data_IF_227054056244
#
_entry.id   IF_227054056244
#
_cell.length_a   1.000
_cell.length_b   1.000
_cell.length_c   1.000
_cell.angle_alpha   90.00
_cell.angle_beta   90.00
_cell.angle_gamma   90.00
#
_symmetry.space_group_name_H-M   'P 1'
#
loop_
_entity.id
_entity.type
_entity.pdbx_description
1 polymer ?
#
# COMPACT_ATOMS: atom_id res chain seq x y z
N UNK A 1 21.98 20.84 -43.39
CA UNK A 1 21.97 20.03 -42.18
C UNK A 1 20.71 20.74 -41.14
N UNK A 2 20.19 20.02 -41.38
CA UNK A 2 19.12 20.10 -40.71
C UNK A 2 19.11 19.38 -38.95
N UNK A 3 19.24 19.85 -38.03
CA UNK A 3 19.38 19.50 -36.92
C UNK A 3 17.71 18.67 -37.16
N UNK A 4 18.19 17.51 -36.73
CA UNK A 4 16.81 16.20 -36.42
C UNK A 4 16.39 16.08 -34.95
N UNK A 5 15.81 17.19 -34.22
CA UNK A 5 16.16 16.97 -32.90
C UNK A 5 14.86 16.47 -32.73
N UNK A 6 14.67 14.66 -32.53
CA UNK A 6 14.37 14.33 -31.02
C UNK A 6 13.06 14.66 -30.39
N UNK A 7 11.81 14.64 -31.42
CA UNK A 7 10.59 14.07 -31.16
C UNK A 7 10.16 12.86 -30.39
N UNK A 8 10.72 12.00 -31.25
CA UNK A 8 10.14 10.51 -31.04
C UNK A 8 11.32 10.12 -29.92
N UNK A 9 12.22 10.38 -29.46
CA UNK A 9 12.59 10.04 -28.07
C UNK A 9 12.11 10.49 -26.93
N UNK A 10 11.36 11.17 -26.67
CA UNK A 10 10.49 11.81 -25.27
C UNK A 10 9.31 10.28 -24.81
N UNK A 11 8.59 9.87 -25.65
CA UNK A 11 8.24 8.35 -25.06
C UNK A 11 9.21 7.55 -24.45
N UNK A 12 9.89 7.08 -25.44
CA UNK A 12 10.81 6.21 -24.64
C UNK A 12 11.81 6.70 -23.86
N UNK A 13 12.18 7.84 -23.30
CA UNK A 13 12.57 8.28 -21.83
C UNK A 13 11.79 7.70 -20.73
N UNK A 14 10.74 8.45 -21.27
CA UNK A 14 9.17 8.04 -19.55
C UNK A 14 9.18 6.73 -19.76
N UNK A 15 8.78 6.16 -20.58
CA UNK A 15 8.79 4.03 -20.58
C UNK A 15 10.01 3.80 -19.78
N UNK A 16 11.31 4.01 -20.45
CA UNK A 16 12.44 4.18 -19.45
C UNK A 16 12.44 4.22 -18.47
N UNK A 17 12.36 5.68 -17.67
CA UNK A 17 12.04 6.27 -16.40
C UNK A 17 11.22 5.49 -15.42
N UNK A 18 10.32 4.97 -15.81
CA UNK A 18 9.30 4.12 -15.62
C UNK A 18 9.36 2.81 -15.11
N UNK A 19 10.20 1.85 -15.92
CA UNK A 19 11.14 0.61 -15.62
C UNK A 19 11.84 0.73 -14.38
N UNK A 20 12.81 2.25 -14.51
CA UNK A 20 13.89 2.02 -13.59
C UNK A 20 13.17 2.44 -12.55
N UNK A 21 12.46 3.24 -11.96
CA UNK A 21 11.57 3.66 -10.99
C UNK A 21 10.64 2.54 -10.42
N UNK A 22 10.28 2.12 -11.29
CA UNK A 22 9.49 0.43 -10.75
C UNK A 22 10.63 -0.83 -10.57
N UNK A 23 11.72 -0.84 -10.89
CA UNK A 23 12.43 -1.22 -10.45
C UNK A 23 13.48 -1.20 -9.05
N UNK A 24 13.36 0.26 -9.04
CA UNK A 24 14.11 0.84 -7.66
C UNK A 24 13.26 0.61 -6.54
N UNK A 25 11.53 0.83 -6.79
CA UNK A 25 10.49 0.75 -6.25
C UNK A 25 10.49 -0.56 -5.42
N UNK A 26 10.00 -1.62 -6.53
CA UNK A 26 10.51 -3.22 -6.20
C UNK A 26 11.83 -3.35 -5.17
N UNK A 27 12.71 -3.17 -5.29
CA UNK A 27 13.99 -3.54 -4.58
C UNK A 27 13.89 -2.87 -3.06
N UNK A 28 13.27 -1.66 -3.10
CA UNK A 28 12.76 -1.08 -2.05
C UNK A 28 11.59 -1.91 -1.17
N UNK A 29 11.10 -2.13 -1.70
CA UNK A 29 9.60 -2.89 -1.45
C UNK A 29 10.52 -4.19 -0.68
N UNK A 30 11.50 -5.35 -1.70
CA UNK A 30 12.45 -6.33 -1.15
C UNK A 30 12.60 -6.08 0.35
N UNK A 31 13.60 -4.66 0.22
CA UNK A 31 14.27 -4.41 1.90
C UNK A 31 13.40 -4.24 2.70
N UNK A 32 12.36 -3.92 2.59
CA UNK A 32 11.63 -3.45 3.29
C UNK A 32 10.57 -4.95 3.69
N UNK A 33 10.64 -5.86 2.81
CA UNK A 33 9.83 -7.46 3.60
C UNK A 33 11.27 -7.84 4.12
N UNK A 34 12.59 -8.14 3.75
CA UNK A 34 13.69 -8.64 4.57
C UNK A 34 13.38 -7.97 5.90
N UNK A 35 13.21 -6.51 5.97
CA UNK A 35 13.22 -6.36 7.57
C UNK A 35 11.85 -6.69 8.54
N UNK A 36 11.08 -6.50 7.76
CA UNK A 36 9.67 -7.21 8.06
C UNK A 36 9.95 -8.25 8.91
N UNK A 37 10.51 -9.38 8.05
CA UNK A 37 10.67 -10.77 8.07
C UNK A 37 11.81 -10.56 9.43
N UNK A 38 12.67 -9.39 9.54
CA UNK A 38 14.10 -9.92 10.30
C UNK A 38 13.10 -9.29 11.99
N UNK A 39 12.34 -8.28 11.82
CA UNK A 39 11.83 -7.80 12.81
C UNK A 39 10.72 -8.69 13.48
N UNK A 40 9.46 -9.52 12.89
CA UNK A 40 9.05 -10.72 13.10
C UNK A 40 9.59 -12.18 13.41
N UNK A 41 10.79 -12.39 12.63
CA UNK A 41 11.29 -13.65 12.97
C UNK A 41 12.57 -13.60 14.62
N UNK A 42 13.32 -12.47 14.30
CA UNK A 42 14.74 -12.48 15.22
C UNK A 42 13.92 -11.48 16.41
N UNK A 43 13.20 -10.34 16.19
CA UNK A 43 13.24 -9.33 17.49
C UNK A 43 11.71 -9.81 17.93
N UNK A 44 10.94 -10.27 17.47
CA UNK A 44 9.76 -11.03 18.38
C UNK A 44 10.33 -12.12 19.13
N UNK A 45 11.10 -13.06 18.90
CA UNK A 45 11.27 -13.91 18.90
C UNK A 45 12.51 -14.29 20.36
N UNK A 46 13.36 -12.46 20.22
CA UNK A 46 14.20 -12.61 21.03
C UNK A 46 13.36 -11.71 22.08
N UNK A 47 12.37 -11.17 22.07
CA UNK A 47 11.63 -10.72 23.04
C UNK A 47 10.62 -11.58 23.66
N UNK A 48 10.61 -12.82 23.47
CA UNK A 48 9.84 -14.18 23.96
C UNK A 48 11.09 -15.00 25.16
N UNK A 49 11.06 -14.44 26.09
CA UNK A 49 11.39 -15.24 27.34
C UNK A 49 11.63 -16.43 27.17
N UNK A 50 10.40 -16.92 26.91
CA UNK A 50 10.20 -18.31 27.12
C UNK A 50 10.87 -19.67 26.47
N UNK A 51 11.07 -20.42 27.65
CA UNK A 51 11.96 -21.67 27.71
C UNK A 51 11.51 -22.80 27.11
N UNK A 52 9.85 -22.24 26.14
CA UNK A 52 9.43 -23.46 25.70
C UNK A 52 9.95 -23.38 23.89
N UNK A 53 10.56 -24.43 23.65
CA UNK A 53 10.93 -25.17 22.34
C UNK A 53 9.54 -24.61 21.31
N UNK A 54 8.45 -24.16 21.38
CA UNK A 54 7.61 -23.90 20.13
C UNK A 54 7.73 -22.85 19.16
N UNK A 55 7.89 -23.02 18.01
CA UNK A 55 7.87 -22.08 17.17
C UNK A 55 7.19 -21.36 16.89
N UNK A 56 7.05 -19.72 17.19
CA UNK A 56 6.40 -18.54 17.05
C UNK A 56 5.61 -18.72 15.91
N UNK A 57 3.95 -18.94 16.44
CA UNK A 57 2.74 -18.58 15.87
C UNK A 57 3.13 -17.21 15.12
N UNK A 58 2.86 -17.42 13.96
CA UNK A 58 2.37 -16.32 13.02
C UNK A 58 1.33 -15.48 13.50
N UNK A 59 1.29 -14.74 13.96
CA UNK A 59 -0.04 -13.95 14.76
C UNK A 59 -0.54 -13.23 12.84
N UNK A 60 -1.59 -13.30 13.21
CA UNK A 60 -2.76 -12.77 11.45
C UNK A 60 -2.29 -11.32 11.04
N UNK A 61 -1.31 -10.65 12.49
CA UNK A 61 -1.22 -8.81 11.96
C UNK A 61 -0.02 -9.14 11.09
N UNK A 62 1.04 -10.08 11.49
CA UNK A 62 2.12 -9.88 10.72
C UNK A 62 2.22 -10.85 10.07
N UNK A 63 0.82 -11.62 9.56
CA UNK A 63 1.31 -12.28 8.04
C UNK A 63 0.36 -11.51 7.30
N UNK A 64 -0.51 -10.56 7.81
CA UNK A 64 -0.93 -9.29 6.79
C UNK A 64 0.10 -8.02 6.50
N UNK A 65 1.04 -8.06 7.55
CA UNK A 65 2.20 -7.40 7.36
C UNK A 65 3.05 -7.49 6.04
N UNK A 66 3.20 -9.05 6.31
CA UNK A 66 3.81 -9.66 5.07
C UNK A 66 3.40 -9.74 3.83
N UNK A 67 2.38 -9.60 3.96
CA UNK A 67 1.71 -9.55 2.48
C UNK A 67 1.53 -8.89 1.85
N UNK A 68 1.31 -7.49 3.18
CA UNK A 68 1.45 -6.14 2.45
C UNK A 68 2.71 -5.52 1.84
N UNK A 69 4.18 -6.27 2.79
CA UNK A 69 5.06 -6.10 1.95
C UNK A 69 5.61 -6.74 0.41
N UNK A 70 5.00 -8.34 0.61
CA UNK A 70 4.91 -8.86 -0.79
C UNK A 70 4.20 -8.54 -1.86
N UNK A 71 2.95 -7.78 -1.64
CA UNK A 71 2.18 -7.41 -3.01
C UNK A 71 2.98 -5.84 -3.46
N UNK A 72 3.36 -4.90 -2.80
CA UNK A 72 4.32 -3.75 -3.47
C UNK A 72 5.35 -4.34 -4.84
N UNK A 73 6.10 -5.80 -3.98
CA UNK A 73 6.89 -5.89 -4.98
C UNK A 73 6.77 -6.77 -6.39
N UNK A 74 5.74 -7.56 -6.23
CA UNK A 74 4.84 -7.83 -7.18
C UNK A 74 3.97 -6.70 -8.28
N UNK A 75 3.42 -5.71 -7.71
CA UNK A 75 2.77 -5.26 -8.36
C UNK A 75 4.16 -4.19 -9.07
N UNK A 76 5.08 -3.89 -8.92
CA UNK A 76 6.65 -2.88 -9.37
C UNK A 76 7.00 -3.90 -10.75
N UNK A 77 7.36 -4.88 -10.34
CA UNK A 77 7.46 -6.31 -11.25
C UNK A 77 6.57 -6.13 -12.22
N UNK A 78 5.43 -5.92 -12.06
CA UNK A 78 4.23 -6.63 -13.26
C UNK A 78 4.37 -5.05 -13.85
N UNK A 79 4.89 -3.88 -13.01
CA UNK A 79 4.67 -2.76 -13.82
C UNK A 79 5.80 -2.19 -14.83
N UNK A 80 6.99 -3.01 -14.35
CA UNK A 80 7.94 -2.66 -15.33
C UNK A 80 8.04 -3.60 -16.23
N UNK A 81 7.58 -4.85 -15.75
CA UNK A 81 7.67 -5.73 -17.21
C UNK A 81 6.26 -5.01 -18.11
N UNK A 82 5.42 -4.64 -17.97
CA UNK A 82 4.34 -3.88 -18.78
C UNK A 82 5.02 -2.98 -19.62
N UNK A 83 5.48 -2.17 -18.91
CA UNK A 83 5.97 -1.36 -19.69
C UNK A 83 7.43 -1.43 -20.64
N UNK A 84 8.12 -2.25 -20.25
CA UNK A 84 8.86 -2.84 -21.19
C UNK A 84 8.56 -3.64 -22.11
N UNK A 85 7.54 -4.70 -22.35
CA UNK A 85 6.93 -5.58 -23.24
C UNK A 85 5.44 -3.86 -23.78
N UNK A 86 5.37 -2.92 -23.35
CA UNK A 86 4.51 -2.26 -24.27
C UNK A 86 5.52 -1.44 -25.18
N UNK A 87 6.98 -1.35 -25.02
CA UNK A 87 7.69 -0.10 -25.80
C UNK A 87 8.34 -1.74 -26.97
N UNK A 88 8.38 -3.19 -26.60
CA UNK A 88 8.93 -3.76 -27.89
C UNK A 88 7.90 -4.51 -28.40
N UNK A 89 6.55 -4.71 -27.79
CA UNK A 89 5.33 -5.43 -28.39
C UNK A 89 4.34 -4.88 -28.11
N UNK A 90 4.05 -3.94 -28.93
CA UNK A 90 2.40 -3.29 -29.76
C UNK A 90 0.97 -4.59 -28.99
N UNK A 91 1.69 -5.88 -28.50
CA UNK A 91 -0.02 -6.62 -27.98
C UNK A 91 -0.14 -6.44 -26.98
N UNK A 92 -1.69 -6.96 -26.42
CA UNK A 92 -2.62 -7.05 -25.60
C UNK A 92 -1.21 -7.87 -23.86
N UNK A 93 -1.71 -7.10 -23.25
CA UNK A 93 -0.22 -7.59 -22.41
C UNK A 93 -1.51 -8.16 -20.90
N UNK A 94 -1.37 -9.42 -20.86
CA UNK A 94 -1.26 -10.11 -19.35
C UNK A 94 -0.91 -9.52 -18.18
N UNK A 95 0.59 -8.89 -18.38
CA UNK A 95 0.82 -7.87 -17.56
C UNK A 95 0.34 -6.83 -16.48
N UNK A 96 -0.78 -6.46 -17.48
CA UNK A 96 -1.38 -5.64 -17.11
C UNK A 96 -2.56 -5.02 -15.98
N UNK A 97 -3.20 -6.77 -16.66
CA UNK A 97 -3.99 -7.28 -15.65
C UNK A 97 -2.88 -7.66 -14.21
N UNK A 98 -2.24 -8.18 -13.96
CA UNK A 98 -1.15 -8.73 -13.41
C UNK A 98 -0.68 -7.61 -12.29
N UNK A 99 -0.68 -5.97 -13.20
CA UNK A 99 -0.28 -5.00 -12.62
C UNK A 99 -1.89 -4.36 -10.94
N UNK A 100 -2.50 -4.42 -12.04
CA UNK A 100 -3.81 -3.97 -11.52
C UNK A 100 -4.17 -5.29 -10.18
N UNK A 101 -3.85 -6.08 -10.30
CA UNK A 101 -4.40 -7.18 -9.15
C UNK A 101 -3.51 -7.15 -8.01
N UNK A 102 -2.30 -6.80 -7.89
CA UNK A 102 -1.24 -6.35 -7.21
C UNK A 102 -1.52 -5.44 -6.56
N UNK A 103 -1.76 -4.44 -7.42
CA UNK A 103 -2.46 -3.52 -6.64
C UNK A 103 -3.33 -3.03 -5.91
N UNK A 104 -4.57 -4.04 -6.15
CA UNK A 104 -5.54 -4.54 -5.69
C UNK A 104 -5.50 -5.31 -4.29
N UNK A 105 -4.75 -5.90 -4.48
CA UNK A 105 -3.99 -6.80 -2.91
C UNK A 105 -3.51 -5.79 -2.46
N UNK A 106 -2.53 -5.44 -2.84
CA UNK A 106 -1.77 -3.88 -1.81
C UNK A 106 -2.89 -3.15 -1.38
N UNK A 107 -3.39 -2.85 -1.70
CA UNK A 107 -4.83 -1.70 -1.19
C UNK A 107 -6.04 -2.80 0.22
N UNK A 108 -6.39 -3.96 -0.42
CA UNK A 108 -6.59 -5.07 0.49
C UNK A 108 -5.90 -5.30 2.27
N UNK A 109 -4.44 -5.55 1.48
CA UNK A 109 -4.50 -6.35 2.78
C UNK A 109 -3.72 -4.92 3.71
N UNK A 110 -3.36 -3.58 3.24
CA UNK A 110 -3.52 -2.34 4.21
C UNK A 110 -4.68 -2.03 4.50
N UNK A 111 -6.12 -2.14 3.80
CA UNK A 111 -7.02 -1.91 5.04
C UNK A 111 -7.34 -3.22 6.49
N UNK A 112 -6.97 -4.14 5.67
CA UNK A 112 -6.92 -5.32 7.22
C UNK A 112 -6.33 -5.41 7.67
N UNK A 113 -4.82 -4.66 7.40
CA UNK A 113 -4.16 -3.83 8.35
C UNK A 113 -4.59 -3.15 9.18
N UNK A 114 -4.75 -1.66 8.70
CA UNK A 114 -5.41 -0.97 9.38
C UNK A 114 -6.24 -1.35 10.42
N UNK A 115 -7.21 -1.92 9.83
CA UNK A 115 -8.53 -2.37 11.06
C UNK A 115 -8.06 -3.18 12.38
N UNK A 116 -7.08 -4.08 11.77
CA UNK A 116 -6.75 -5.23 13.20
C UNK A 116 -5.80 -4.31 13.79
N UNK A 117 -4.96 -3.63 13.46
CA UNK A 117 -4.53 -2.69 14.21
C UNK A 117 -5.19 -1.29 15.13
N UNK A 118 -6.21 -1.11 14.40
CA UNK A 118 -7.32 -0.32 15.18
C UNK A 118 -8.84 -0.80 15.87
N UNK A 119 -8.41 -2.05 15.68
CA UNK A 119 -10.05 -2.68 15.62
C UNK A 119 -10.34 -2.32 17.30
N UNK A 120 -9.64 -2.93 18.23
CA UNK A 120 -9.62 -2.74 19.93
C UNK A 120 -10.67 -1.04 19.93
N UNK A 121 -9.85 0.12 19.92
CA UNK A 121 -9.97 0.84 19.99
C UNK A 121 -11.69 1.86 19.09
N UNK A 122 -11.93 1.32 17.86
CA UNK A 122 -12.98 1.54 17.44
C UNK A 122 -14.13 0.73 18.21
N UNK A 123 -13.75 -0.47 18.70
CA UNK A 123 -15.05 -0.84 18.90
C UNK A 123 -15.08 -0.21 20.48
N UNK A 124 -14.21 0.25 21.21
CA UNK A 124 -14.57 1.57 22.12
C UNK A 124 -15.04 3.10 22.13
N UNK A 125 -14.75 3.57 20.82
CA UNK A 125 -15.06 4.75 20.37
C UNK A 125 -16.36 4.62 19.69
N UNK A 126 -16.39 3.66 19.19
CA UNK A 126 -17.52 3.52 17.47
C UNK A 126 -18.28 2.46 18.14
N UNK A 127 -18.82 2.10 19.27
CA UNK A 127 -19.76 0.92 19.20
C UNK A 127 -21.27 0.78 18.61
N UNK A 128 -21.63 1.52 18.55
CA UNK A 128 -22.95 1.47 17.40
C UNK A 128 -22.56 1.63 15.84
N UNK A 129 -21.34 2.07 15.14
CA UNK A 129 -20.95 2.05 13.60
C UNK A 129 -19.60 1.18 13.74
N UNK A 130 -19.52 0.12 15.14
CA UNK A 130 -18.56 -0.94 14.68
C UNK A 130 -18.75 -2.28 13.83
N UNK A 131 -20.09 -2.64 14.08
CA UNK A 131 -20.74 -3.46 13.16
C UNK A 131 -20.43 -3.30 11.28
N UNK A 132 -20.64 -2.07 11.10
CA UNK A 132 -21.00 -1.35 9.90
C UNK A 132 -19.60 -1.36 9.55
N UNK A 133 -18.64 -0.79 9.96
CA UNK A 133 -16.90 -0.81 9.75
C UNK A 133 -16.85 -2.35 10.00
N UNK A 134 -16.86 -3.25 10.38
CA UNK A 134 -16.58 -4.72 10.57
C UNK A 134 -16.84 -5.41 9.46
N UNK A 135 -18.27 -5.33 8.75
CA UNK A 135 -18.72 -5.44 7.82
C UNK A 135 -17.72 -4.92 6.20
N UNK A 136 -17.74 -4.13 6.35
CA UNK A 136 -16.87 -3.36 5.18
C UNK A 136 -15.36 -3.65 5.03
N UNK A 137 -15.14 -3.91 6.19
CA UNK A 137 -13.60 -4.56 5.94
C UNK A 137 -13.28 -5.83 5.39
N UNK A 138 -14.69 -6.92 5.85
CA UNK A 138 -15.11 -8.03 5.00
C UNK A 138 -15.23 -8.23 3.88
N UNK A 139 -15.98 -7.17 2.96
CA UNK A 139 -16.70 -6.41 1.68
C UNK A 139 -16.04 -6.06 1.35
N UNK A 140 -14.65 -5.41 1.41
CA UNK A 140 -13.40 -4.37 0.75
C UNK A 140 -12.98 -4.79 -0.26
N UNK A 141 -12.82 -6.81 -0.44
CA UNK A 141 -12.25 -7.01 -1.27
C UNK A 141 -13.27 -7.36 -2.81
N UNK A 142 -14.15 -7.28 -2.56
CA UNK A 142 -15.36 -7.02 -3.46
C UNK A 142 -15.14 -5.78 -4.30
N UNK A 143 -14.92 -4.63 -3.88
CA UNK A 143 -15.01 -2.81 -4.27
C UNK A 143 -13.60 -3.00 -4.43
N UNK A 144 -12.25 -3.23 -3.96
CA UNK A 144 -11.28 -3.27 -4.56
C UNK A 144 -11.23 -3.69 -5.84
N UNK A 145 -11.43 -4.70 -6.28
CA UNK A 145 -11.41 -5.74 -6.80
C UNK A 145 -12.15 -5.39 -8.60
N UNK A 146 -13.15 -4.50 -8.00
CA UNK A 146 -14.08 -3.99 -9.52
C UNK A 146 -13.29 -3.28 -10.07
N UNK A 147 -11.97 -2.88 -9.98
CA UNK A 147 -11.00 -2.03 -10.83
C UNK A 147 -10.42 -2.66 -11.96
N UNK A 148 -10.53 -4.47 -11.40
CA UNK A 148 -10.25 -5.27 -12.54
C UNK A 148 -10.95 -5.78 -13.85
N UNK A 149 -12.35 -5.30 -13.58
CA UNK A 149 -13.15 -5.89 -14.25
C UNK A 149 -13.34 -4.96 -15.98
N UNK A 150 -13.23 -3.86 -15.72
CA UNK A 150 -12.85 -3.13 -17.17
C UNK A 150 -12.22 -3.69 -17.96
N UNK A 151 -10.77 -4.20 -18.04
CA UNK A 151 -9.82 -4.82 -17.92
C UNK A 151 -9.81 -6.19 -18.86
N UNK A 152 -10.64 -6.80 -18.06
CA UNK A 152 -11.22 -8.49 -18.33
C UNK A 152 -12.30 -7.89 -19.56
N UNK A 153 -13.27 -7.20 -19.38
CA UNK A 153 -13.96 -7.01 -20.54
C UNK A 153 -13.24 -6.30 -21.60
N UNK A 154 -12.49 -5.53 -21.54
CA UNK A 154 -11.07 -5.07 -22.95
C UNK A 154 -10.89 -6.45 -23.69
N UNK A 155 -10.26 -7.45 -22.90
CA UNK A 155 -10.23 -8.54 -23.37
C UNK A 155 -10.89 -9.01 -24.43
N UNK A 156 -12.22 -9.30 -23.66
CA UNK A 156 -13.64 -9.99 -24.36
C UNK A 156 -14.48 -9.07 -25.95
N UNK A 157 -14.33 -7.65 -25.77
CA UNK A 157 -14.73 -7.07 -26.41
C UNK A 157 -13.84 -5.51 -26.92
N UNK A 158 -13.03 -5.66 -27.71
CA UNK A 158 -11.81 -4.75 -27.64
C UNK A 158 -11.79 -3.42 -28.05
N UNK A 159 -13.22 -3.36 -29.04
CA UNK A 159 -14.03 -1.81 -29.48
C UNK A 159 -14.36 -1.37 -28.40
N UNK A 160 -14.67 -1.74 -27.11
CA UNK A 160 -15.03 -0.68 -25.88
C UNK A 160 -13.44 -0.28 -25.17
N UNK A 161 -12.45 0.36 -26.02
CA UNK A 161 -11.66 1.06 -24.98
C UNK A 161 -12.12 1.78 -24.43
N UNK A 162 -12.90 2.86 -25.20
CA UNK A 162 -12.76 4.14 -24.59
C UNK A 162 -13.91 4.09 -23.15
N UNK A 163 -14.74 3.42 -22.93
CA UNK A 163 -15.32 3.06 -22.28
C UNK A 163 -14.73 2.18 -21.04
N UNK A 164 -14.28 0.97 -21.14
CA UNK A 164 -13.62 0.46 -20.19
C UNK A 164 -12.18 0.97 -19.92
N UNK A 165 -11.88 1.81 -19.98
CA UNK A 165 -10.73 3.01 -19.66
C UNK A 165 -11.46 3.86 -18.33
N UNK A 166 -12.32 4.46 -19.34
CA UNK A 166 -13.17 5.77 -18.28
C UNK A 166 -13.98 5.11 -16.55
N UNK A 167 -14.23 3.60 -17.16
CA UNK A 167 -14.65 2.71 -16.02
C UNK A 167 -13.54 2.45 -14.88
N UNK A 168 -12.31 1.80 -16.12
CA UNK A 168 -11.23 1.76 -15.29
C UNK A 168 -10.85 3.02 -13.87
N UNK A 169 -10.56 4.55 -14.57
CA UNK A 169 -10.22 5.33 -14.02
C UNK A 169 -11.08 5.74 -12.79
N UNK A 170 -12.16 5.36 -13.03
CA UNK A 170 -13.58 5.71 -11.95
C UNK A 170 -13.31 4.67 -11.02
N UNK A 171 -13.11 3.96 -11.29
CA UNK A 171 -13.03 2.48 -10.06
C UNK A 171 -11.55 2.61 -9.32
N UNK A 172 -10.69 2.93 -10.15
CA UNK A 172 -9.35 3.08 -9.16
C UNK A 172 -9.68 4.28 -8.20
N UNK A 173 -9.96 5.45 -8.75
CA UNK A 173 -9.80 6.96 -7.94
C UNK A 173 -10.80 6.05 -6.51
N UNK A 174 -11.88 5.79 -7.23
CA UNK A 174 -12.83 5.62 -6.09
C UNK A 174 -12.23 4.22 -4.94
N UNK A 175 -11.56 3.36 -4.99
CA UNK A 175 -10.97 2.43 -4.70
C UNK A 175 -9.83 3.10 -3.42
N UNK A 176 -9.12 4.19 -4.28
CA UNK A 176 -8.02 5.02 -3.82
C UNK A 176 -8.52 5.90 -2.63
N UNK A 177 -8.94 6.76 -2.99
CA UNK A 177 -10.10 7.68 -1.72
C UNK A 177 -10.55 6.34 -0.72
N UNK A 178 -11.20 5.43 -1.57
CA UNK A 178 -11.95 4.48 -0.47
C UNK A 178 -10.45 4.07 1.04
N UNK A 179 -9.33 3.58 0.01
CA UNK A 179 -8.52 3.38 1.43
C UNK A 179 -7.91 4.56 1.93
N UNK A 180 -7.96 5.60 1.47
CA UNK A 180 -7.14 6.71 2.17
C UNK A 180 -8.45 7.52 3.08
N UNK A 181 -9.31 7.25 3.07
CA UNK A 181 -10.74 7.46 4.05
C UNK A 181 -10.94 6.50 4.99
N UNK A 182 -10.72 5.60 4.39
CA UNK A 182 -10.29 4.21 5.53
C UNK A 182 -9.18 4.47 6.57
N UNK A 183 -7.93 4.60 6.06
CA UNK A 183 -6.40 5.18 6.86
C UNK A 183 -7.18 6.01 7.55
N UNK A 184 -7.45 7.71 6.92
CA UNK A 184 -8.21 8.82 7.83
C UNK A 184 -8.92 8.19 8.95
N UNK A 185 -9.74 7.95 8.70
CA UNK A 185 -10.89 7.14 9.84
C UNK A 185 -10.17 6.21 10.74
N UNK A 186 -9.65 5.68 10.68
CA UNK A 186 -8.53 4.61 11.79
C UNK A 186 -7.96 5.18 12.33
N UNK A 187 -7.05 6.72 12.12
CA UNK A 187 -6.10 7.80 12.84
C UNK A 187 -6.71 8.63 13.11
N UNK A 188 -7.94 8.70 13.33
CA UNK A 188 -8.69 9.74 14.04
C UNK A 188 -9.23 9.20 14.98
N UNK A 189 -9.26 7.94 15.05
CA UNK A 189 -9.39 7.33 16.47
C UNK A 189 -8.56 7.29 17.15
N UNK A 190 -7.29 6.61 16.87
CA UNK A 190 -5.91 7.15 18.03
C UNK A 190 -5.49 8.67 18.22
N UNK A 191 -5.85 9.39 16.83
CA UNK A 191 -5.75 10.90 17.74
C UNK A 191 -7.02 11.39 18.77
N UNK A 192 -8.21 11.06 18.38
CA UNK A 192 -9.17 11.34 19.62
C UNK A 192 -8.81 10.86 20.88
N UNK A 193 -8.86 9.65 20.75
CA UNK A 193 -7.91 8.33 21.99
C UNK A 193 -6.70 9.30 23.02
N UNK A 194 -6.04 9.70 22.42
CA UNK A 194 -4.53 9.96 22.62
C UNK A 194 -5.29 11.62 23.37
N UNK A 195 -6.02 12.37 22.74
CA UNK A 195 -6.00 13.57 23.81
C UNK A 195 -7.07 13.62 24.92
N UNK A 196 -7.50 12.54 24.88
CA UNK A 196 -8.23 12.13 25.73
C UNK A 196 -7.37 11.64 27.57
N UNK A 197 -6.74 11.09 26.56
CA UNK A 197 -5.84 10.53 27.88
C UNK A 197 -4.85 11.21 28.51
N UNK A 198 -4.17 11.24 29.39
CA UNK A 198 -3.52 12.73 30.74
C UNK A 198 -2.28 12.20 30.26
N UNK A 199 -2.26 11.13 30.67
CA UNK A 199 -0.60 10.29 30.40
C UNK A 199 -0.77 9.28 28.85
N UNK A 200 -1.06 9.54 27.94
CA UNK A 200 -0.83 8.65 26.79
C UNK A 200 0.19 8.13 26.49
N UNK A 201 -0.42 6.44 26.71
CA UNK A 201 0.73 5.06 26.47
C UNK A 201 1.53 5.66 25.24
N UNK A 202 3.08 5.62 25.31
CA UNK A 202 4.41 5.85 24.18
C UNK A 202 3.72 5.04 22.70
N UNK A 203 3.60 3.48 23.03
CA UNK A 203 2.84 2.75 22.14
C UNK A 203 1.91 3.37 21.29
N UNK A 204 1.17 4.01 21.75
CA UNK A 204 -0.41 4.69 21.28
C UNK A 204 0.03 5.64 20.29
N UNK A 205 1.26 6.72 20.74
CA UNK A 205 1.63 7.56 20.01
C UNK A 205 2.55 7.62 18.72
N UNK A 206 3.48 6.34 19.05
CA UNK A 206 4.12 5.25 17.84
C UNK A 206 3.14 4.96 16.67
N UNK A 207 1.71 4.71 17.06
CA UNK A 207 1.08 3.86 16.08
C UNK A 207 0.20 5.19 15.27
N UNK A 208 0.03 6.40 16.46
CA UNK A 208 -0.57 7.95 15.57
C UNK A 208 0.17 8.48 14.59
N UNK A 209 1.37 8.62 15.04
CA UNK A 209 2.75 9.32 13.94
C UNK A 209 3.35 8.60 13.31
N UNK A 210 3.16 7.23 12.88
CA UNK A 210 3.12 6.45 11.66
C UNK A 210 1.99 6.26 10.87
N UNK A 211 0.69 6.66 11.56
CA UNK A 211 -0.64 6.48 10.93
C UNK A 211 -0.79 7.61 10.06
N UNK A 212 -0.39 8.71 10.90
CA UNK A 212 -0.69 10.13 10.37
C UNK A 212 0.31 10.46 8.69
N UNK A 213 1.64 10.07 8.81
CA UNK A 213 2.49 9.87 7.46
C UNK A 213 2.20 9.08 6.93
N UNK A 214 1.55 7.57 7.03
CA UNK A 214 0.72 6.97 5.92
C UNK A 214 -0.36 7.24 5.55
N UNK A 215 -1.15 8.01 6.24
CA UNK A 215 -2.33 9.02 5.67
C UNK A 215 -2.05 10.31 4.66
N UNK A 216 -0.93 10.66 5.18
CA UNK A 216 -0.70 11.68 4.37
C UNK A 216 -0.22 10.90 2.70
N UNK A 217 1.02 9.96 2.96
CA UNK A 217 1.09 9.21 2.04
C UNK A 217 0.05 8.55 0.74
N UNK A 218 -0.88 8.61 1.39
CA UNK A 218 -2.28 7.81 0.87
C UNK A 218 -2.90 8.66 0.52
N UNK A 219 -2.67 10.02 0.83
CA UNK A 219 -3.46 11.15 0.17
C UNK A 219 -2.71 11.97 -1.22
N UNK A 220 -1.32 11.65 -0.99
CA UNK A 220 -0.12 12.18 -1.80
C UNK A 220 -0.91 11.07 -3.37
N UNK A 221 -0.79 10.08 -2.79
CA UNK A 221 -0.89 8.60 -3.79
C UNK A 221 -2.03 8.62 -4.54
N UNK A 222 -3.21 9.04 -4.24
CA UNK A 222 -5.13 9.22 -4.39
C UNK A 222 -4.74 11.21 -5.43
N UNK A 223 -4.25 12.07 -5.09
CA UNK A 223 -4.30 12.87 -5.60
C UNK A 223 -3.71 12.56 -6.80
N UNK A 224 -2.00 12.29 -6.80
CA UNK A 224 -1.50 12.25 -8.09
C UNK A 224 -2.30 11.38 -9.40
N UNK A 225 -3.02 10.29 -8.85
CA UNK A 225 -3.80 9.59 -9.71
C UNK A 225 -4.61 10.06 -9.99
N UNK A 226 -5.65 10.77 -9.38
CA UNK A 226 -7.06 11.64 -10.13
C UNK A 226 -6.16 12.91 -10.52
N UNK A 227 -5.12 13.18 -10.73
CA UNK A 227 -4.38 14.60 -11.51
C UNK A 227 -4.17 13.45 -12.69
N UNK A 228 -3.69 12.34 -12.36
CA UNK A 228 -3.05 11.32 -13.95
C UNK A 228 -4.55 10.98 -14.81
N UNK A 229 -5.94 11.10 -14.30
CA UNK A 229 -7.20 10.70 -14.64
C UNK A 229 -7.73 11.88 -15.24
N UNK A 230 -7.52 13.16 -14.30
CA UNK A 230 -8.52 14.31 -15.01
C UNK A 230 -7.50 15.23 -15.94
N UNK A 231 -6.69 15.19 -16.25
CA UNK A 231 -5.81 16.07 -17.07
C UNK A 231 -5.95 15.25 -18.22
N UNK A 232 -7.04 16.10 -19.81
CA UNK A 232 -6.83 16.05 -20.57
C UNK A 232 -5.81 15.43 -21.76
N UNK A 233 -4.30 16.32 -21.54
CA UNK A 233 -3.81 16.45 -22.43
C UNK A 233 -2.18 15.40 -21.46
N UNK A 234 -2.11 14.48 -20.46
CA UNK A 234 -1.28 13.73 -20.11
C UNK A 234 -0.45 12.88 -21.53
N UNK A 235 0.27 12.93 -22.11
CA UNK A 235 0.75 12.10 -22.84
C UNK A 235 1.07 10.79 -22.36
N UNK A 236 0.69 9.40 -22.86
CA UNK A 236 0.59 8.19 -22.31
C UNK A 236 2.20 7.82 -21.36
N UNK A 237 3.23 8.48 -21.75
CA UNK A 237 4.31 8.30 -21.29
C UNK A 237 4.67 9.14 -19.62
N UNK A 238 3.79 10.12 -19.57
CA UNK A 238 3.64 10.96 -19.05
C UNK A 238 2.76 10.05 -17.63
N UNK A 239 1.93 9.60 -18.28
CA UNK A 239 0.92 9.01 -17.55
C UNK A 239 1.46 7.54 -16.65
N UNK A 240 2.42 7.05 -17.57
CA UNK A 240 3.01 5.78 -16.92
C UNK A 240 3.69 6.33 -15.67
N UNK A 241 4.73 7.30 -15.66
CA UNK A 241 5.71 7.73 -14.97
C UNK A 241 4.39 8.24 -13.55
N UNK A 242 3.49 8.94 -13.92
CA UNK A 242 2.82 9.33 -12.44
C UNK A 242 1.88 7.83 -11.94
N UNK A 243 2.00 6.81 -12.86
CA UNK A 243 1.30 6.22 -12.36
C UNK A 243 2.34 4.80 -11.42
N UNK A 244 3.54 5.10 -11.46
CA UNK A 244 4.91 4.77 -11.36
C UNK A 244 5.10 5.63 -9.88
N UNK A 245 4.43 7.14 -10.32
CA UNK A 245 4.88 7.22 -8.73
C UNK A 245 3.75 7.07 -8.13
N UNK A 246 2.53 6.72 -8.04
CA UNK A 246 1.73 6.36 -7.03
C UNK A 246 2.45 4.88 -6.44
N UNK A 247 2.83 4.23 -7.21
CA UNK A 247 3.40 3.02 -6.95
C UNK A 247 4.68 3.10 -5.51
N UNK A 248 5.53 3.49 -5.95
CA UNK A 248 6.28 3.97 -4.89
C UNK A 248 5.56 4.71 -3.43
N UNK A 249 4.59 5.63 -3.45
CA UNK A 249 3.54 5.91 -2.54
C UNK A 249 3.12 5.00 -1.53
N UNK A 250 2.58 3.48 -2.25
CA UNK A 250 2.10 2.72 -1.82
C UNK A 250 2.78 1.95 -0.97
N UNK A 251 4.17 1.91 -1.93
CA UNK A 251 5.26 1.18 -1.09
C UNK A 251 5.64 1.82 0.55
N UNK A 252 6.04 3.31 0.10
CA UNK A 252 6.10 4.55 1.08
C UNK A 252 5.16 4.16 2.92
N UNK A 253 3.87 3.87 2.26
CA UNK A 253 2.57 3.48 3.45
C UNK A 253 3.00 2.47 3.60
N UNK A 254 3.11 1.56 3.03
CA UNK A 254 3.38 -0.02 3.53
C UNK A 254 4.94 -0.60 4.84
N UNK A 255 6.33 0.56 3.89
CA UNK A 255 7.45 1.03 4.84
C UNK A 255 7.27 1.87 5.81
N UNK A 256 6.13 2.69 5.96
CA UNK A 256 6.06 2.99 7.52
C UNK A 256 5.39 1.89 8.39
N UNK A 257 4.59 1.28 7.95
CA UNK A 257 4.08 0.30 8.97
C UNK A 257 4.57 -0.77 9.60
N UNK A 258 5.94 -1.33 8.43
CA UNK A 258 7.17 -2.15 9.05
C UNK A 258 7.96 -1.02 9.88
N UNK A 259 8.28 0.24 9.62
CA UNK A 259 9.21 1.04 10.78
C UNK A 259 7.81 1.21 11.86
N UNK A 260 7.19 1.28 11.86
CA UNK A 260 6.26 1.04 13.28
C UNK A 260 6.42 0.01 13.96
N UNK A 261 6.12 -1.02 13.25
CA UNK A 261 6.35 -2.42 13.94
C UNK A 261 7.61 -2.67 14.68
N UNK A 262 8.81 -2.37 14.37
CA UNK A 262 10.31 -2.25 14.42
C UNK A 262 10.31 -1.55 15.65
N UNK A 263 9.98 -0.19 15.30
CA UNK A 263 9.42 0.73 17.08
C UNK A 263 8.79 0.20 17.94
N UNK A 264 7.80 -0.30 17.81
CA UNK A 264 7.06 -0.61 19.14
C UNK A 264 7.42 -2.50 19.61
N UNK A 265 8.65 -2.90 18.72
CA UNK A 265 8.95 -3.95 19.44
C UNK A 265 10.01 -3.14 20.23
N UNK A 266 10.91 -2.72 19.81
CA UNK A 266 12.17 -2.44 20.80
C UNK A 266 11.39 -1.48 21.81
N UNK A 267 10.26 -0.23 21.59
CA UNK A 267 10.08 -0.06 23.08
C UNK A 267 9.61 -0.76 23.96
N UNK A 268 8.74 -1.97 23.28
CA UNK A 268 8.53 -3.00 24.20
C UNK A 268 10.01 -3.56 25.44
N UNK A 269 10.51 -3.70 24.41
CA UNK A 269 11.69 -4.38 24.70
C UNK A 269 12.47 -3.36 26.23
N UNK A 270 12.66 -2.02 26.21
CA UNK A 270 13.08 -0.87 26.34
C UNK A 270 12.09 -1.21 27.97
N UNK A 271 11.04 -0.93 27.74
CA UNK A 271 10.29 -1.32 28.80
C UNK A 271 10.26 -2.72 29.88
N UNK A 272 10.90 -3.75 29.04
CA UNK A 272 10.98 -5.11 29.77
C UNK A 272 12.07 -5.00 30.51
N UNK A 273 13.16 -4.14 30.05
CA UNK A 273 14.56 -4.11 30.89
C UNK A 273 14.13 -3.12 32.08
N UNK A 274 13.66 -2.15 32.02
CA UNK A 274 13.47 -0.77 33.27
C UNK A 274 12.48 -1.89 34.07
N UNK A 275 11.92 -2.34 33.84
CA UNK A 275 11.08 -3.40 35.00
C UNK A 275 11.45 -4.51 35.78
N UNK A 276 12.93 -5.03 34.54
CA UNK A 276 14.21 -5.71 35.01
C UNK A 276 14.80 -5.19 36.27
N UNK A 277 15.50 -3.90 35.99
CA UNK A 277 15.96 -3.19 36.95
C UNK A 277 15.83 -2.42 38.53
N UNK A 278 14.18 -2.29 38.23
CA UNK A 278 13.11 -2.03 39.48
C UNK A 278 13.18 -3.25 40.17
N UNK A 279 13.50 -4.34 40.02
CA UNK A 279 13.44 -5.60 40.94
C UNK A 279 14.19 -6.11 41.54
#
# INVERSE_FOLDING_TARGET
>A
TKMSNSVDDIPFYHYMASVYISCATSLLATFQLLYCLHAIFILDSRNRNDTTKQPPKLSRLNLFLILACTSPIFLCVSKAVNCYYTMEYKFFNPTKISEIFFLCLSEQFYIVFAWNRSFHLIKMHFPCRFNYLAKFSNYSPLVLFLQLIPWMVQILAPDTKWITGWLYSTTSIFSGLLVTLWEALMISCFVAYLKRESEPNSKFKVIAWYGCVSSLLCFCATALYVANSTVPRIKPANSNLLVTGVYLFVTLVVGSQVRMKVVLLNLKKANENSKRLEK
#
